data_IF_965195124361
#
_entry.id   IF_965195124361
#
_cell.length_a   1.000
_cell.length_b   1.000
_cell.length_c   1.000
_cell.angle_alpha   90.00
_cell.angle_beta   90.00
_cell.angle_gamma   90.00
#
_symmetry.space_group_name_H-M   'P 1'
#
loop_
_entity.id
_entity.type
_entity.pdbx_description
1 polymer ?
#
# COMPACT_ATOMS: atom_id res chain seq x y z
N UNK A 1 16.22 -4.13 26.83
CA UNK A 1 15.44 -4.89 26.00
C UNK A 1 15.42 -4.11 24.63
N UNK A 2 16.16 -4.87 23.28
CA UNK A 2 15.77 -4.55 22.65
C UNK A 2 14.45 -5.47 21.88
N UNK A 3 13.40 -4.73 21.50
CA UNK A 3 12.07 -4.82 20.95
C UNK A 3 12.47 -5.25 19.32
N UNK A 4 12.63 -6.37 19.40
CA UNK A 4 12.91 -7.00 17.54
C UNK A 4 11.76 -6.43 17.08
N UNK A 5 11.25 -5.61 16.38
CA UNK A 5 10.36 -5.55 15.41
C UNK A 5 10.68 -6.10 14.06
N UNK A 6 10.58 -7.30 14.09
CA UNK A 6 10.94 -8.27 12.86
C UNK A 6 9.64 -8.25 12.61
N UNK A 7 9.35 -8.00 11.30
CA UNK A 7 7.60 -7.75 10.65
C UNK A 7 8.51 -7.07 9.03
N UNK A 8 8.39 -8.02 8.09
CA UNK A 8 9.07 -8.64 7.10
C UNK A 8 8.80 -7.39 6.19
N UNK A 9 10.06 -6.51 5.91
CA UNK A 9 10.43 -5.89 4.72
C UNK A 9 10.41 -6.59 3.58
N UNK A 10 10.93 -8.14 4.11
CA UNK A 10 11.21 -9.43 2.87
C UNK A 10 10.31 -9.85 2.04
N UNK A 11 8.85 -9.62 3.19
CA UNK A 11 7.48 -10.45 1.89
C UNK A 11 7.38 -9.76 1.17
N UNK A 12 7.07 -8.07 0.89
CA UNK A 12 6.96 -7.22 0.36
C UNK A 12 7.68 -7.68 -1.62
N UNK A 13 9.30 -7.55 -1.09
CA UNK A 13 10.30 -7.35 -1.82
C UNK A 13 10.00 -8.56 -2.48
N UNK A 14 10.28 -9.75 -1.60
CA UNK A 14 9.94 -11.00 -2.09
C UNK A 14 8.64 -11.47 -3.23
N UNK A 15 7.86 -10.77 -2.91
CA UNK A 15 6.80 -10.83 -3.90
C UNK A 15 6.50 -10.39 -5.00
N UNK A 16 7.38 -8.94 -5.00
CA UNK A 16 7.10 -7.66 -6.07
C UNK A 16 8.55 -8.81 -6.61
N UNK A 17 9.73 -9.45 -6.82
CA UNK A 17 10.29 -10.09 -7.27
C UNK A 17 10.00 -11.56 -7.94
N UNK A 18 9.57 -12.07 -7.38
CA UNK A 18 8.25 -12.81 -7.52
C UNK A 18 7.16 -12.77 -8.82
N UNK A 19 6.85 -11.23 -8.35
CA UNK A 19 6.40 -10.92 -9.53
C UNK A 19 7.09 -10.64 -10.72
N UNK A 20 8.36 -10.06 -11.09
CA UNK A 20 9.09 -9.86 -11.82
C UNK A 20 10.30 -11.24 -12.62
N UNK A 21 10.15 -11.77 -11.73
CA UNK A 21 10.22 -13.08 -12.22
C UNK A 21 9.47 -14.17 -12.80
N UNK A 22 7.62 -13.94 -12.66
CA UNK A 22 7.02 -14.22 -13.45
C UNK A 22 6.85 -13.05 -15.41
N UNK A 23 7.42 -11.84 -14.73
CA UNK A 23 7.13 -11.38 -15.88
C UNK A 23 8.12 -10.98 -16.54
N UNK A 24 9.41 -11.59 -16.06
CA UNK A 24 10.71 -12.53 -16.95
C UNK A 24 10.17 -13.67 -17.61
N UNK A 25 9.75 -14.38 -17.08
CA UNK A 25 9.31 -15.84 -17.32
C UNK A 25 8.55 -15.44 -18.84
N UNK A 26 7.15 -14.89 -18.80
CA UNK A 26 6.32 -14.63 -19.58
C UNK A 26 6.79 -14.15 -21.09
N UNK A 27 8.12 -13.44 -21.01
CA UNK A 27 8.42 -13.15 -22.09
C UNK A 27 9.78 -13.49 -23.30
N UNK A 28 9.89 -15.27 -22.00
CA UNK A 28 10.84 -16.36 -23.32
C UNK A 28 10.21 -17.35 -23.87
N UNK A 29 10.30 -17.53 -25.44
CA UNK A 29 9.71 -18.32 -25.98
C UNK A 29 10.24 -19.67 -25.89
N UNK A 30 9.03 -20.61 -25.09
CA UNK A 30 9.27 -21.85 -25.17
C UNK A 30 8.80 -22.48 -26.25
N UNK A 31 9.32 -23.22 -27.18
CA UNK A 31 8.89 -24.26 -28.22
C UNK A 31 9.05 -25.72 -27.53
N UNK A 32 7.91 -26.04 -28.19
CA UNK A 32 7.88 -27.55 -27.87
C UNK A 32 6.72 -28.57 -27.48
N UNK A 33 5.60 -29.22 -27.70
CA UNK A 33 5.09 -29.81 -27.72
C UNK A 33 5.43 -30.91 -26.20
N UNK A 34 3.97 -31.22 -25.28
CA UNK A 34 3.95 -31.72 -24.45
C UNK A 34 3.07 -31.89 -23.32
N UNK A 35 2.29 -32.73 -23.66
CA UNK A 35 1.03 -32.64 -22.93
C UNK A 35 1.37 -33.27 -21.39
N UNK A 36 1.29 -31.81 -20.90
CA UNK A 36 1.50 -31.83 -18.98
C UNK A 36 0.27 -31.43 -18.36
N UNK A 37 0.13 -32.10 -17.41
CA UNK A 37 -1.12 -31.71 -16.53
C UNK A 37 -0.21 -30.25 -15.65
N UNK A 38 -0.56 -29.33 -15.87
CA UNK A 38 -0.30 -28.22 -14.98
C UNK A 38 -0.87 -28.16 -13.75
N UNK A 39 0.31 -27.94 -13.29
CA UNK A 39 -0.60 -27.30 -11.44
C UNK A 39 -1.49 -26.10 -11.07
N UNK A 40 -2.50 -25.84 -10.76
CA UNK A 40 -3.55 -24.93 -10.25
C UNK A 40 -1.91 -23.87 -9.93
N UNK A 41 -2.85 -22.66 -10.13
CA UNK A 41 -1.94 -21.63 -9.67
C UNK A 41 -1.42 -21.24 -8.30
N UNK A 42 -2.39 -21.21 -7.01
CA UNK A 42 -1.85 -22.16 -5.97
C UNK A 42 -1.18 -23.14 -5.85
N UNK A 43 -1.56 -24.04 -6.47
CA UNK A 43 -0.15 -25.21 -6.17
C UNK A 43 1.41 -24.89 -7.13
N UNK A 44 1.29 -23.79 -7.76
CA UNK A 44 2.41 -24.03 -8.62
C UNK A 44 3.28 -22.53 -7.50
N UNK A 45 2.66 -21.77 -7.23
CA UNK A 45 2.90 -20.15 -5.63
C UNK A 45 3.49 -21.36 -4.78
N UNK A 46 2.52 -22.30 -4.31
CA UNK A 46 3.33 -23.26 -3.17
C UNK A 46 4.26 -24.23 -3.55
N UNK A 47 4.52 -24.70 -4.78
CA UNK A 47 5.65 -25.52 -5.16
C UNK A 47 7.06 -24.66 -5.26
N UNK A 48 6.53 -23.32 -5.69
CA UNK A 48 7.95 -22.68 -5.96
C UNK A 48 8.79 -22.26 -5.04
N UNK A 49 8.10 -22.01 -3.61
CA UNK A 49 8.52 -22.41 -2.30
C UNK A 49 9.47 -23.48 -1.93
N UNK A 50 9.28 -24.49 -2.75
CA UNK A 50 9.84 -25.53 -2.49
C UNK A 50 10.06 -26.88 -3.38
N UNK A 51 11.25 -26.65 -4.22
CA UNK A 51 12.37 -27.57 -4.46
C UNK A 51 13.50 -27.01 -5.00
N UNK A 52 15.09 -27.18 -5.42
CA UNK A 52 16.09 -27.13 -6.07
C UNK A 52 16.42 -26.71 -7.21
N UNK A 53 17.19 -25.40 -6.77
CA UNK A 53 18.55 -24.73 -6.73
C UNK A 53 19.31 -24.15 -6.48
N UNK A 54 20.48 -24.56 -6.32
CA UNK A 54 21.90 -23.87 -5.62
C UNK A 54 22.03 -22.90 -4.83
N UNK A 55 22.02 -22.94 -3.67
CA UNK A 55 23.01 -22.65 -2.55
C UNK A 55 23.54 -20.85 -3.18
N UNK A 56 22.51 -19.42 -2.70
CA UNK A 56 22.96 -18.65 -1.69
C UNK A 56 22.45 -18.69 -0.44
N UNK A 57 23.29 -19.13 0.87
CA UNK A 57 22.19 -18.85 1.90
C UNK A 57 22.10 -17.46 2.75
N UNK A 58 21.18 -17.42 2.72
CA UNK A 58 20.81 -16.40 4.20
C UNK A 58 18.97 -16.92 3.99
N UNK A 59 18.90 -17.70 4.57
CA UNK A 59 17.74 -18.53 5.25
C UNK A 59 16.92 -17.62 6.70
N UNK A 60 16.79 -16.81 6.76
CA UNK A 60 15.95 -16.09 7.90
C UNK A 60 14.44 -16.83 7.84
N UNK A 61 13.38 -17.06 9.21
CA UNK A 61 12.86 -17.58 9.67
C UNK A 61 11.63 -16.95 8.09
N UNK A 62 11.12 -17.71 7.39
CA UNK A 62 9.50 -16.77 6.33
C UNK A 62 8.48 -16.83 7.44
N UNK A 63 8.48 -15.75 7.95
CA UNK A 63 6.64 -15.60 8.61
C UNK A 63 5.74 -15.85 7.94
N UNK A 64 5.04 -16.55 8.07
CA UNK A 64 3.50 -16.92 7.46
C UNK A 64 3.15 -15.66 6.75
N UNK A 65 2.62 -15.83 5.52
CA UNK A 65 2.56 -15.29 4.27
C UNK A 65 0.99 -14.38 5.12
N UNK A 66 1.19 -13.11 4.99
CA UNK A 66 -0.58 -12.44 5.52
C UNK A 66 -1.81 -12.51 4.39
N UNK A 67 -2.78 -12.74 4.73
CA UNK A 67 -3.97 -12.66 3.84
C UNK A 67 -4.10 -11.58 2.90
N UNK A 68 -3.72 -11.03 2.88
CA UNK A 68 -3.79 -10.01 2.05
C UNK A 68 -2.41 -10.14 1.31
N UNK A 69 -1.08 -10.56 1.03
CA UNK A 69 -0.07 -11.18 0.50
C UNK A 69 0.22 -12.50 -0.65
N UNK A 70 -1.26 -13.32 -0.03
CA UNK A 70 -1.58 -14.15 -0.22
C UNK A 70 -2.95 -14.18 -1.69
N UNK A 71 -3.41 -12.47 -1.21
CA UNK A 71 -4.43 -12.80 -1.66
C UNK A 71 -4.40 -12.44 -3.93
N UNK A 72 -4.97 -13.71 -4.37
CA UNK A 72 -5.05 -13.45 -6.17
C UNK A 72 -6.49 -13.72 -6.83
N UNK A 73 -6.59 -12.95 -7.74
CA UNK A 73 -7.96 -13.13 -8.06
C UNK A 73 -7.84 -14.51 -9.87
N UNK A 74 -8.52 -15.40 -9.86
CA UNK A 74 -7.93 -16.05 -10.79
C UNK A 74 -9.37 -16.31 -11.26
N UNK A 75 -9.28 -15.90 -12.90
CA UNK A 75 -10.46 -16.30 -13.94
C UNK A 75 -10.56 -17.46 -14.61
N UNK A 76 -11.72 -17.89 -14.21
CA UNK A 76 -11.96 -19.20 -15.02
C UNK A 76 -12.72 -19.40 -16.25
N UNK A 77 -11.85 -18.82 -17.56
CA UNK A 77 -11.95 -18.90 -19.07
C UNK A 77 -12.84 -20.51 -19.56
N UNK A 78 -14.13 -20.61 -20.22
CA UNK A 78 -14.26 -21.43 -20.78
C UNK A 78 -13.83 -21.40 -22.53
N UNK A 79 -13.86 -22.71 -22.96
CA UNK A 79 -13.64 -22.55 -24.35
C UNK A 79 -14.86 -21.75 -24.87
N UNK A 80 -14.87 -21.26 -26.52
CA UNK A 80 -13.72 -20.72 -26.76
C UNK A 80 -12.84 -19.75 -26.74
N UNK A 81 -13.19 -18.70 -25.39
CA UNK A 81 -12.70 -17.61 -24.85
C UNK A 81 -11.30 -17.45 -24.72
N UNK A 82 -10.41 -18.59 -23.89
CA UNK A 82 -9.77 -19.10 -23.59
C UNK A 82 -8.56 -19.00 -24.69
N UNK A 83 -8.64 -19.06 -25.98
CA UNK A 83 -8.15 -18.60 -26.94
C UNK A 83 -7.69 -17.05 -26.92
N UNK A 84 -8.26 -16.27 -26.67
CA UNK A 84 -8.14 -15.05 -26.32
C UNK A 84 -7.53 -14.31 -24.78
N UNK A 85 -8.57 -14.98 -23.85
CA UNK A 85 -7.90 -15.22 -22.78
C UNK A 85 -7.06 -16.12 -22.06
N UNK A 86 -5.65 -15.71 -22.41
CA UNK A 86 -4.72 -17.17 -22.30
C UNK A 86 -5.00 -17.19 -21.33
N UNK A 87 -4.09 -17.80 -20.63
CA UNK A 87 -3.46 -17.73 -19.15
C UNK A 87 -1.89 -17.24 -19.11
N UNK A 88 -1.21 -16.86 -20.60
CA UNK A 88 0.10 -15.38 -20.09
C UNK A 88 -1.02 -14.13 -20.06
N UNK A 89 -1.81 -13.87 -20.67
CA UNK A 89 -3.21 -12.78 -20.64
C UNK A 89 -3.11 -13.28 -18.68
N UNK A 90 -4.39 -13.48 -18.35
CA UNK A 90 -4.53 -13.70 -17.30
C UNK A 90 -3.23 -13.31 -16.06
N UNK A 91 -1.98 -13.97 -16.34
CA UNK A 91 -0.86 -13.35 -15.42
C UNK A 91 -0.21 -12.26 -15.75
N UNK A 92 -0.64 -11.75 -16.96
CA UNK A 92 0.12 -9.76 -16.98
C UNK A 92 -1.28 -9.48 -16.00
N UNK A 93 -2.60 -9.70 -16.19
CA UNK A 93 -3.72 -8.93 -15.45
C UNK A 93 -3.68 -9.40 -13.81
N UNK A 94 -3.37 -10.70 -13.09
CA UNK A 94 -2.85 -10.83 -12.24
C UNK A 94 -1.60 -9.97 -11.84
N UNK A 95 -0.32 -9.55 -12.63
CA UNK A 95 0.23 -8.69 -12.45
C UNK A 95 0.16 -7.33 -11.75
N UNK A 96 -0.82 -6.65 -12.47
CA UNK A 96 -0.99 -5.40 -12.72
C UNK A 96 -2.11 -5.34 -11.50
N UNK A 97 -3.02 -5.99 -11.33
CA UNK A 97 -4.22 -6.18 -10.03
C UNK A 97 -3.42 -6.28 -9.00
N UNK A 98 -2.41 -6.82 -8.66
CA UNK A 98 -1.56 -6.93 -7.20
C UNK A 98 -0.73 -5.81 -7.19
N UNK A 99 -0.54 -5.35 -8.03
CA UNK A 99 0.62 -4.02 -8.37
C UNK A 99 -0.75 -2.85 -7.99
N UNK A 100 -1.90 -2.73 -7.96
CA UNK A 100 -2.82 -1.79 -7.95
C UNK A 100 -3.73 -2.26 -6.40
N UNK A 101 -3.78 -3.09 -6.08
CA UNK A 101 -4.67 -3.56 -5.01
C UNK A 101 -3.47 -3.38 -4.14
N UNK A 102 -2.43 -3.71 -3.96
CA UNK A 102 -1.16 -3.35 -3.15
C UNK A 102 -1.11 -1.53 -2.70
N UNK A 103 -1.08 -0.94 -3.72
CA UNK A 103 -0.90 0.29 -3.56
C UNK A 103 -2.25 0.73 -3.04
N UNK A 104 -3.47 0.57 -3.67
CA UNK A 104 -4.15 1.09 -2.82
C UNK A 104 -4.68 0.76 -1.46
N UNK A 105 -4.54 -0.68 -1.00
CA UNK A 105 -4.00 -0.87 -0.04
C UNK A 105 -3.44 0.08 1.30
N UNK A 106 -2.13 0.49 1.10
CA UNK A 106 -1.54 1.41 1.50
C UNK A 106 -1.94 2.93 1.63
N UNK A 107 -2.93 3.34 0.54
CA UNK A 107 -3.37 4.36 0.36
C UNK A 107 -3.94 4.44 1.67
N UNK A 108 -5.33 3.33 1.89
CA UNK A 108 -6.27 3.16 2.78
C UNK A 108 -5.63 3.21 4.30
N UNK A 109 -4.21 2.66 4.37
CA UNK A 109 -3.57 2.28 5.46
C UNK A 109 -3.55 3.70 5.94
N UNK A 110 -2.96 4.85 5.21
CA UNK A 110 -2.49 6.03 5.56
C UNK A 110 -3.59 6.50 5.78
N UNK A 111 -5.02 6.58 5.20
CA UNK A 111 -5.61 7.39 5.58
C UNK A 111 -6.34 7.11 6.68
N UNK A 112 -6.20 6.29 7.04
CA UNK A 112 -6.56 5.34 8.48
C UNK A 112 -6.13 5.76 9.33
N UNK A 113 -4.53 5.86 9.07
CA UNK A 113 -3.76 6.97 10.40
C UNK A 113 -4.19 8.16 10.42
N UNK A 114 -4.37 8.55 9.55
CA UNK A 114 -5.42 10.23 9.09
C UNK A 114 -6.30 10.31 10.42
N UNK A 115 -7.19 9.46 10.38
CA UNK A 115 -8.31 9.35 11.27
C UNK A 115 -7.98 9.52 12.62
N UNK A 116 -7.61 8.55 13.15
CA UNK A 116 -6.68 8.29 13.96
C UNK A 116 -5.93 9.78 15.07
N UNK A 117 -5.11 10.57 13.88
CA UNK A 117 -4.66 11.97 14.62
C UNK A 117 -6.03 12.82 14.10
N UNK A 118 -6.97 12.82 13.53
CA UNK A 118 -7.91 13.50 14.00
C UNK A 118 -8.37 13.65 15.45
N UNK A 119 -8.20 12.83 16.20
CA UNK A 119 -8.35 12.83 17.71
C UNK A 119 -7.57 13.64 17.98
N UNK A 120 -6.43 13.80 18.22
CA UNK A 120 -5.26 14.72 18.76
C UNK A 120 -5.42 16.13 18.51
N UNK A 121 -6.66 16.43 17.00
CA UNK A 121 -6.93 17.58 16.81
C UNK A 121 -7.60 18.15 18.28
N UNK A 122 -7.95 17.14 19.59
CA UNK A 122 -8.63 18.16 20.55
C UNK A 122 -7.57 18.00 21.62
N UNK A 123 -6.29 17.85 21.55
CA UNK A 123 -5.38 17.78 22.43
C UNK A 123 -5.09 19.46 22.94
N UNK A 124 -4.36 19.70 23.70
CA UNK A 124 -3.55 20.81 24.06
C UNK A 124 -2.76 21.24 23.00
N UNK A 125 -2.24 22.79 23.05
CA UNK A 125 -1.18 22.97 21.99
C UNK A 125 -0.24 22.86 21.45
N UNK A 126 0.41 22.14 22.49
CA UNK A 126 1.82 21.78 23.24
C UNK A 126 1.88 20.24 22.64
N UNK A 127 0.92 19.59 22.58
CA UNK A 127 0.84 18.42 22.35
C UNK A 127 0.74 18.23 20.79
N UNK A 128 0.02 18.76 19.73
CA UNK A 128 -0.18 19.59 18.38
C UNK A 128 1.24 19.98 17.99
N UNK A 129 1.96 20.78 18.63
CA UNK A 129 2.97 21.43 17.94
C UNK A 129 4.19 19.73 17.96
N UNK A 130 3.91 19.05 19.70
CA UNK A 130 5.41 18.38 19.07
C UNK A 130 4.53 16.89 18.51
N UNK A 131 3.73 16.79 17.98
CA UNK A 131 3.24 15.90 17.04
C UNK A 131 3.42 16.43 15.70
N UNK A 132 3.35 17.40 15.09
CA UNK A 132 3.34 17.83 13.92
C UNK A 132 4.39 17.44 13.07
N UNK A 133 5.50 17.20 13.25
CA UNK A 133 6.52 16.58 12.16
C UNK A 133 5.87 14.89 11.71
N UNK A 134 5.04 14.21 12.84
CA UNK A 134 4.61 12.75 12.51
C UNK A 134 3.12 13.22 11.54
N UNK A 135 2.68 14.33 11.58
CA UNK A 135 1.51 14.67 10.91
C UNK A 135 2.10 15.03 9.18
N UNK A 136 3.05 15.78 9.50
CA UNK A 136 3.94 16.30 8.56
C UNK A 136 4.58 15.06 7.50
N UNK A 137 4.47 14.11 8.24
CA UNK A 137 5.42 12.74 7.41
C UNK A 137 4.60 11.97 6.70
N UNK A 138 3.27 11.27 7.50
CA UNK A 138 1.69 10.76 6.83
C UNK A 138 1.57 11.93 5.90
N UNK A 139 1.01 13.09 6.29
CA UNK A 139 0.83 13.93 4.76
C UNK A 139 1.10 13.90 3.88
N UNK A 140 2.62 13.52 3.51
CA UNK A 140 3.70 13.38 2.78
C UNK A 140 3.64 11.89 1.97
N UNK A 141 3.61 11.00 2.93
CA UNK A 141 3.46 9.67 2.31
C UNK A 141 1.99 9.22 1.88
N UNK A 142 1.24 10.04 2.19
CA UNK A 142 -0.27 9.54 1.73
C UNK A 142 -0.54 10.68 0.30
N UNK A 143 0.07 12.22 0.23
CA UNK A 143 0.07 12.18 -1.07
C UNK A 143 0.34 11.49 -2.36
N UNK A 144 2.26 11.46 -1.47
CA UNK A 144 2.79 10.50 -2.61
C UNK A 144 2.09 9.53 -3.08
N UNK A 145 1.46 8.76 -2.16
CA UNK A 145 0.85 7.17 -2.71
C UNK A 145 -0.47 7.52 -3.32
N UNK A 146 -1.17 8.75 -3.10
CA UNK A 146 -2.66 9.12 -3.48
C UNK A 146 -2.31 9.61 -5.16
N UNK A 147 -1.22 10.23 -5.54
CA UNK A 147 -0.53 10.74 -6.43
C UNK A 147 -0.10 9.41 -7.98
N UNK A 148 0.44 8.53 -7.20
CA UNK A 148 0.37 7.20 -7.72
C UNK A 148 -0.74 6.15 -8.27
N UNK A 149 -1.59 6.15 -7.47
CA UNK A 149 -2.73 5.50 -7.69
C UNK A 149 -3.19 6.37 -8.84
N UNK A 150 -3.74 7.54 -8.76
CA UNK A 150 -4.14 8.32 -9.79
C UNK A 150 -3.69 8.32 -10.88
N UNK A 151 -2.23 8.24 -11.15
CA UNK A 151 -1.44 8.27 -12.17
C UNK A 151 -1.62 6.62 -12.81
N UNK A 152 -1.54 5.76 -12.12
CA UNK A 152 -1.58 4.09 -12.62
C UNK A 152 -3.19 4.19 -13.05
N UNK A 153 -4.26 4.52 -12.54
CA UNK A 153 -5.65 4.16 -12.50
C UNK A 153 -6.30 5.30 -13.72
N UNK A 154 -6.22 6.93 -14.04
CA UNK A 154 -6.37 7.85 -14.64
C UNK A 154 -5.43 8.09 -15.84
N UNK A 155 -4.06 7.76 -15.40
CA UNK A 155 -3.36 8.30 -16.97
C UNK A 155 -3.06 7.30 -17.23
N UNK A 156 -2.84 5.76 -17.17
CA UNK A 156 -2.65 4.84 -17.80
C UNK A 156 -3.76 3.84 -17.76
N UNK A 157 -4.14 3.13 -16.78
CA UNK A 157 -5.05 2.34 -17.00
C UNK A 157 -6.52 2.68 -18.06
N UNK A 158 -6.98 3.81 -17.78
CA UNK A 158 -8.21 4.34 -18.77
C UNK A 158 -8.01 4.45 -19.85
N UNK A 159 -6.83 5.53 -20.15
CA UNK A 159 -6.65 5.65 -21.55
C UNK A 159 -6.28 4.69 -22.37
N UNK A 160 -5.98 3.76 -21.76
CA UNK A 160 -4.87 2.43 -22.50
C UNK A 160 -6.26 1.56 -23.05
N UNK A 161 -7.21 1.20 -21.77
CA UNK A 161 -8.53 0.65 -21.91
C UNK A 161 -9.56 1.39 -23.41
N UNK A 162 -9.75 2.35 -22.94
CA UNK A 162 -10.32 3.14 -23.74
C UNK A 162 -9.60 2.76 -25.37
N UNK A 163 -8.43 3.22 -25.54
CA UNK A 163 -7.68 2.61 -26.89
C UNK A 163 -7.92 1.85 -27.36
N UNK A 164 -7.87 0.54 -26.60
CA UNK A 164 -8.38 -1.06 -26.60
C UNK A 164 -9.36 -1.24 -27.27
N UNK A 165 -10.36 -0.39 -26.50
CA UNK A 165 -11.68 -0.95 -26.67
C UNK A 165 -12.60 -0.19 -28.55
N UNK A 166 -11.51 1.03 -28.58
CA UNK A 166 -11.55 2.10 -30.01
C UNK A 166 -11.41 0.80 -31.22
N UNK A 167 -10.19 0.59 -30.65
CA UNK A 167 -8.98 -0.72 -31.88
C UNK A 167 -10.18 -2.03 -31.58
N UNK A 168 -11.08 -2.56 -30.81
CA UNK A 168 -11.94 -3.82 -30.94
C UNK A 168 -12.98 -3.12 -31.80
N UNK A 169 -13.45 -2.26 -31.61
CA UNK A 169 -14.84 -2.16 -32.09
C UNK A 169 -14.30 -2.12 -33.96
N UNK A 170 -13.25 -1.73 -34.40
CA UNK A 170 -12.66 -1.54 -35.68
C UNK A 170 -12.05 -3.03 -36.23
N UNK A 171 -11.83 -3.63 -35.13
CA UNK A 171 -10.87 -5.15 -35.64
C UNK A 171 -11.78 -6.09 -36.40
N UNK A 172 -11.21 -6.69 -37.37
CA UNK A 172 -11.84 -7.31 -39.01
C UNK A 172 -11.72 -9.06 -38.20
N UNK A 173 -11.19 -9.21 -37.86
CA UNK A 173 -10.25 -10.33 -37.98
C UNK A 173 -9.64 -10.61 -35.86
N UNK A 174 -9.29 -11.91 -35.72
CA UNK A 174 -9.46 -12.75 -34.15
C UNK A 174 -7.70 -12.31 -34.10
N UNK A 175 -6.69 -12.09 -35.16
CA UNK A 175 -5.10 -11.93 -34.60
C UNK A 175 -4.89 -10.33 -34.57
N UNK A 176 -6.14 -9.10 -35.46
CA UNK A 176 -5.83 -8.21 -34.86
C UNK A 176 -6.60 -7.79 -33.59
N UNK A 177 -7.57 -8.63 -33.21
CA UNK A 177 -8.06 -8.59 -31.78
C UNK A 177 -7.24 -8.99 -30.71
N UNK A 178 -6.05 -9.75 -31.13
CA UNK A 178 -5.18 -10.50 -30.16
C UNK A 178 -4.28 -9.62 -29.67
N UNK A 179 -3.67 -8.74 -31.18
CA UNK A 179 -2.49 -8.19 -30.85
C UNK A 179 -3.00 -6.39 -29.91
N UNK A 180 -4.23 -6.14 -30.57
CA UNK A 180 -4.53 -4.70 -29.48
C UNK A 180 -4.41 -5.08 -28.30
N UNK A 181 -5.36 -6.53 -27.21
CA UNK A 181 -5.19 -7.03 -26.34
C UNK A 181 -4.02 -6.71 -26.03
N UNK A 182 -2.85 -7.39 -26.33
CA UNK A 182 -1.94 -7.75 -25.79
C UNK A 182 -1.23 -6.39 -25.62
N UNK A 183 -0.88 -5.08 -26.93
CA UNK A 183 -0.60 -4.08 -26.74
C UNK A 183 -0.94 -3.35 -25.55
N UNK A 184 -2.05 -3.19 -24.74
CA UNK A 184 -3.04 -3.00 -23.94
C UNK A 184 -2.32 -3.10 -22.81
N UNK A 185 -1.90 -4.86 -22.78
CA UNK A 185 -1.26 -5.09 -21.67
C UNK A 185 -0.10 -5.00 -21.14
N UNK A 186 0.74 -4.80 -22.24
CA UNK A 186 1.95 -4.48 -22.60
C UNK A 186 2.46 -3.04 -21.90
N UNK A 187 1.33 -1.87 -22.55
CA UNK A 187 1.65 -0.45 -22.22
C UNK A 187 0.91 -0.29 -20.55
N UNK A 188 0.04 -1.25 -20.44
CA UNK A 188 -0.13 -0.91 -18.84
C UNK A 188 1.52 -1.74 -17.54
N UNK A 189 1.63 -2.58 -18.18
CA UNK A 189 2.40 -2.92 -17.40
C UNK A 189 4.22 -1.85 -17.66
N UNK A 190 3.95 -1.70 -18.58
CA UNK A 190 5.32 -0.75 -18.57
C UNK A 190 5.31 0.88 -17.85
N UNK A 191 3.55 1.35 -18.47
CA UNK A 191 3.33 2.41 -17.41
C UNK A 191 3.37 2.57 -16.21
N UNK A 192 2.91 1.52 -15.86
CA UNK A 192 2.95 0.89 -14.04
C UNK A 192 3.85 0.83 -13.64
N UNK A 193 5.05 1.10 -14.23
CA UNK A 193 6.76 0.84 -14.06
C UNK A 193 6.97 -0.41 -13.76
N UNK A 194 6.04 -1.82 -13.42
CA UNK A 194 6.05 -3.62 -13.63
C UNK A 194 7.44 -3.94 -14.54
N UNK A 195 7.87 -3.39 -15.62
CA UNK A 195 8.54 -3.55 -16.36
C UNK A 195 10.21 -3.43 -15.95
N UNK A 196 10.27 -2.43 -15.08
CA UNK A 196 11.59 -1.12 -14.94
C UNK A 196 11.81 -1.74 -13.23
N UNK A 197 12.69 -2.40 -13.19
CA UNK A 197 13.04 -3.18 -11.94
C UNK A 197 13.91 -2.26 -10.87
N UNK A 198 14.57 -1.81 -11.45
CA UNK A 198 15.35 -0.42 -10.62
C UNK A 198 14.13 0.44 -9.66
N UNK A 199 13.47 1.00 -11.33
CA UNK A 199 12.45 2.01 -10.27
C UNK A 199 11.42 1.13 -9.65
N UNK A 200 10.92 0.17 -9.64
CA UNK A 200 9.79 -0.73 -8.91
C UNK A 200 10.45 -1.17 -7.60
N UNK A 201 11.35 -1.14 -8.02
CA UNK A 201 12.46 -1.63 -6.29
C UNK A 201 12.25 -0.32 -5.45
N UNK A 202 12.89 0.76 -6.00
CA UNK A 202 12.95 1.83 -4.71
C UNK A 202 11.51 1.82 -4.67
N UNK A 203 10.42 1.97 -5.43
CA UNK A 203 8.99 2.20 -5.26
C UNK A 203 8.96 1.76 -3.94
N UNK A 204 9.28 -0.28 -3.98
CA UNK A 204 8.94 -0.63 -3.39
C UNK A 204 9.05 -0.43 -2.02
N UNK A 205 10.73 -0.08 -1.97
CA UNK A 205 10.74 0.49 -0.46
C UNK A 205 10.23 1.80 0.04
N UNK A 206 9.81 2.56 -1.02
CA UNK A 206 8.96 3.88 -0.24
C UNK A 206 7.46 3.10 0.06
N UNK A 207 6.86 2.14 0.27
CA UNK A 207 5.90 1.71 0.28
C UNK A 207 6.17 0.66 1.49
N UNK A 208 7.04 0.15 1.98
CA UNK A 208 7.78 -0.63 2.90
C UNK A 208 7.48 0.70 4.16
N UNK A 209 8.78 1.41 3.70
CA UNK A 209 8.84 2.65 4.73
C UNK A 209 7.21 3.00 5.16
N UNK A 210 6.24 3.36 4.19
CA UNK A 210 5.02 3.44 4.72
C UNK A 210 4.22 2.50 5.66
N UNK A 211 4.37 1.26 4.83
CA UNK A 211 3.79 0.49 6.33
C UNK A 211 4.17 0.58 7.48
N UNK A 212 5.57 0.13 7.78
CA UNK A 212 6.25 0.81 8.47
C UNK A 212 5.99 1.81 9.53
N UNK A 213 5.55 2.91 9.37
CA UNK A 213 4.96 4.05 9.26
C UNK A 213 3.30 3.40 10.18
N UNK A 214 2.50 3.20 8.90
CA UNK A 214 1.48 3.00 9.07
C UNK A 214 0.71 2.23 11.04
N UNK A 215 1.46 0.55 10.74
CA UNK A 215 2.27 -0.16 11.88
C UNK A 215 2.07 0.47 13.01
N UNK A 216 2.94 1.64 12.87
CA UNK A 216 3.93 1.83 14.20
C UNK A 216 2.89 3.02 14.87
N UNK A 217 2.54 3.75 13.93
CA UNK A 217 1.02 4.29 14.24
C UNK A 217 0.24 3.83 15.08
N UNK A 218 -0.65 2.53 14.01
CA UNK A 218 -1.71 1.69 14.50
C UNK A 218 -0.96 1.06 16.14
N UNK A 219 -0.17 0.71 16.47
CA UNK A 219 0.56 0.08 18.07
C UNK A 219 0.21 1.32 18.65
N UNK A 220 0.75 2.67 18.74
CA UNK A 220 0.70 3.78 19.54
C UNK A 220 -0.60 4.05 19.77
N UNK A 221 -1.31 4.22 18.76
CA UNK A 221 -3.15 4.47 19.33
C UNK A 221 -3.78 3.10 19.62
N UNK A 222 -3.53 2.06 19.49
CA UNK A 222 -4.19 0.46 19.70
C UNK A 222 -5.04 0.68 20.87
N UNK A 223 -4.32 1.21 21.99
CA UNK A 223 -4.55 0.85 23.47
C UNK A 223 -5.75 2.15 23.59
N UNK A 224 -6.09 2.55 22.66
CA UNK A 224 -7.32 3.62 22.79
C UNK A 224 -8.78 3.37 22.20
N UNK A 225 -8.44 2.33 21.36
CA UNK A 225 -9.71 1.69 20.77
C UNK A 225 -9.86 0.59 22.15
N UNK A 226 -9.34 -0.08 22.74
CA UNK A 226 -9.43 -0.80 23.89
C UNK A 226 -10.48 0.08 25.02
N UNK A 227 -9.63 1.18 25.22
CA UNK A 227 -10.22 2.14 26.73
C UNK A 227 -11.36 2.35 26.62
N UNK A 228 -11.44 3.21 25.03
CA UNK A 228 -13.05 4.07 24.47
C UNK A 228 -13.68 2.37 24.63
N UNK A 229 -13.96 1.56 24.17
CA UNK A 229 -14.70 0.40 24.36
C UNK A 229 -15.03 0.10 25.01
N UNK A 230 -14.38 -0.15 26.31
CA UNK A 230 -14.15 -0.43 27.57
C UNK A 230 -14.81 0.42 28.56
N UNK A 231 -14.80 2.07 28.21
CA UNK A 231 -15.61 3.04 28.87
C UNK A 231 -17.03 3.41 28.35
N UNK A 232 -17.08 3.20 27.00
CA UNK A 232 -18.36 3.20 26.58
C UNK A 232 -19.80 1.50 27.05
N UNK A 233 -18.96 0.81 27.29
CA UNK A 233 -19.54 -0.63 27.88
C UNK A 233 -19.85 -0.36 29.63
N UNK A 234 -18.63 0.27 30.27
CA UNK A 234 -19.21 0.67 31.51
C UNK A 234 -20.41 1.87 31.55
N UNK A 235 -20.28 2.98 31.01
CA UNK A 235 -21.35 3.50 31.02
C UNK A 235 -22.38 3.30 30.73
N UNK A 236 -22.62 2.20 29.81
CA UNK A 236 -23.78 1.57 29.07
C UNK A 236 -23.94 0.29 30.60
N UNK A 237 -23.20 -0.21 31.10
CA UNK A 237 -23.34 -1.08 32.51
C UNK A 237 -24.43 -0.28 33.54
N UNK A 238 -23.81 0.85 34.13
CA UNK A 238 -24.14 1.79 34.84
C UNK A 238 -25.53 2.85 34.73
N UNK A 239 -25.70 2.77 33.51
CA UNK A 239 -26.95 2.96 32.96
C UNK A 239 -27.88 1.91 33.00
N UNK A 240 -27.67 0.62 33.03
CA UNK A 240 -28.60 0.09 33.15
C UNK A 240 -28.91 -0.90 34.66
N UNK A 241 -27.88 -0.59 35.46
CA UNK A 241 -27.81 -0.98 36.77
C UNK A 241 -28.88 -0.19 37.58
N UNK A 242 -28.95 1.74 36.77
CA UNK A 242 -29.90 2.44 37.34
C UNK A 242 -31.73 2.36 36.90
N UNK A 243 -31.94 1.23 36.17
CA UNK A 243 -32.96 0.44 36.10
C UNK A 243 -33.99 -0.25 37.19
N UNK A 244 -33.83 0.27 38.30
CA UNK A 244 -34.79 -0.15 39.62
C UNK A 244 -35.83 0.88 39.70
N UNK A 245 -36.99 0.24 39.72
CA UNK A 245 -37.72 1.89 39.62
C UNK A 245 -38.29 1.65 41.28
N UNK A 246 -37.37 2.95 42.01
CA UNK A 246 -37.85 3.78 43.13
C UNK A 246 -37.22 4.71 43.46
N UNK A 247 -36.64 5.37 43.06
CA UNK A 247 -36.72 6.89 44.31
C UNK A 247 -36.20 7.83 43.51
N UNK A 248 -36.73 8.99 44.54
CA UNK A 248 -36.54 10.38 43.09
C UNK A 248 -35.23 10.79 43.91
N UNK A 249 -34.29 10.66 43.33
CA UNK A 249 -32.98 11.26 43.79
C UNK A 249 -32.13 11.87 42.31
N UNK A 250 -31.83 12.82 42.15
CA UNK A 250 -31.00 13.74 41.20
C UNK A 250 -30.39 12.73 40.24
N UNK A 251 -30.68 12.85 39.35
CA UNK A 251 -30.18 12.35 38.01
C UNK A 251 -29.02 13.60 38.03
N UNK A 252 -27.73 13.55 38.47
CA UNK A 252 -26.78 14.22 38.15
C UNK A 252 -26.87 14.88 36.45
N UNK A 253 -27.29 15.64 36.27
CA UNK A 253 -27.17 16.12 34.54
C UNK A 253 -25.72 16.44 34.20
N UNK A 254 -25.33 14.93 33.61
CA UNK A 254 -23.81 14.38 32.95
C UNK A 254 -23.87 15.85 31.96
N UNK A 255 -23.04 16.76 32.66
CA UNK A 255 -22.87 17.78 31.61
C UNK A 255 -22.02 17.33 30.48
N UNK A 256 -22.22 17.45 29.35
CA UNK A 256 -21.95 16.87 28.18
C UNK A 256 -20.60 17.65 27.93
N UNK A 257 -19.74 19.34 28.43
CA UNK A 257 -18.53 20.01 28.56
C UNK A 257 -17.99 19.54 29.12
N UNK A 258 -18.80 19.23 30.50
CA UNK A 258 -17.44 18.10 31.64
C UNK A 258 -16.98 17.38 30.85
N UNK A 259 -17.90 15.96 30.41
CA UNK A 259 -17.33 15.15 30.49
C UNK A 259 -16.60 15.12 28.88
N UNK A 260 -16.60 16.03 27.99
CA UNK A 260 -15.94 16.53 27.07
C UNK A 260 -14.72 16.35 27.88
N UNK A 261 -14.21 17.75 27.95
CA UNK A 261 -13.27 18.34 28.70
C UNK A 261 -12.23 17.38 29.20
N UNK A 262 -12.83 16.05 30.35
CA UNK A 262 -12.15 14.92 30.83
C UNK A 262 -11.65 14.10 29.95
N UNK A 263 -12.27 13.99 28.86
CA UNK A 263 -12.34 13.04 28.20
C UNK A 263 -10.47 13.67 27.14
N UNK A 264 -10.73 14.99 26.43
CA UNK A 264 -9.38 15.34 25.90
C UNK A 264 -8.04 15.92 26.82
N UNK A 265 -8.13 15.90 28.28
CA UNK A 265 -7.31 15.87 29.04
C UNK A 265 -6.65 14.59 29.31
N UNK A 266 -7.60 13.58 29.38
CA UNK A 266 -6.51 12.26 29.57
C UNK A 266 -6.27 11.78 28.04
N UNK A 267 -6.69 12.09 27.23
CA UNK A 267 -5.88 11.98 25.75
C UNK A 267 -5.22 12.74 25.61
N UNK A 268 -4.88 14.02 25.44
CA UNK A 268 -3.87 14.71 25.43
C UNK A 268 -2.77 14.59 26.19
N UNK A 269 -3.01 14.33 27.67
CA UNK A 269 -1.84 13.27 28.56
C UNK A 269 -1.21 12.20 28.32
N UNK A 270 -1.85 11.42 27.74
CA UNK A 270 -1.29 10.51 26.54
C UNK A 270 -0.59 10.03 26.13
N UNK A 271 -1.58 10.64 25.00
CA UNK A 271 -0.48 11.59 23.63
C UNK A 271 1.26 11.92 24.24
N UNK A 272 1.13 12.97 25.13
CA UNK A 272 1.71 13.44 25.70
C UNK A 272 3.07 12.40 26.40
N UNK A 273 2.77 11.78 26.90
CA UNK A 273 3.43 10.56 27.59
C UNK A 273 4.54 9.61 26.38
N UNK A 274 3.33 9.53 25.30
CA UNK A 274 3.94 8.46 24.18
C UNK A 274 5.06 9.28 23.31
N UNK A 275 4.61 10.79 23.43
CA UNK A 275 5.19 11.57 22.32
C UNK A 275 6.69 12.15 23.07
N UNK A 276 6.76 12.02 24.38
CA UNK A 276 7.85 12.22 25.28
C UNK A 276 9.14 10.62 25.12
N UNK A 277 8.20 9.68 24.96
CA UNK A 277 9.26 8.60 24.82
C UNK A 277 10.93 9.24 23.33
N UNK A 278 11.77 9.21 24.05
CA UNK A 278 12.85 8.99 22.48
C UNK A 278 13.11 8.41 21.30
N UNK A 279 12.47 7.28 22.01
CA UNK A 279 12.07 6.26 21.39
C UNK A 279 10.73 6.71 19.85
N UNK A 280 10.05 6.82 20.46
CA UNK A 280 8.63 7.71 19.26
C UNK A 280 9.61 9.08 18.43
N UNK A 281 10.52 9.72 19.07
CA UNK A 281 11.07 10.90 18.05
C UNK A 281 12.11 10.58 17.06
N UNK A 282 13.00 9.28 18.00
CA UNK A 282 14.30 9.15 16.89
C UNK A 282 13.04 7.91 15.55
N UNK A 283 12.40 7.47 16.52
CA UNK A 283 11.43 6.57 15.22
C UNK A 283 10.85 7.53 13.94
N UNK A 284 10.16 8.28 14.60
CA UNK A 284 9.70 9.33 13.41
C UNK A 284 11.14 10.36 12.15
N UNK A 285 11.67 10.56 13.56
CA UNK A 285 12.79 10.96 12.31
C UNK A 285 13.32 10.25 11.81
N UNK A 286 14.19 9.08 11.70
CA UNK A 286 14.13 8.27 10.98
C UNK A 286 13.43 7.64 10.02
N UNK A 287 12.37 7.63 9.77
CA UNK A 287 11.56 7.01 9.37
C UNK A 287 10.99 8.70 8.05
N UNK A 288 11.18 9.82 8.14
CA UNK A 288 11.34 10.83 7.95
C UNK A 288 12.12 10.73 6.72
N UNK A 289 13.32 11.01 7.22
CA UNK A 289 14.90 10.76 6.49
C UNK A 289 14.70 9.76 5.58
N UNK A 290 14.75 8.17 6.15
CA UNK A 290 14.46 7.24 5.09
C UNK A 290 13.45 7.79 3.55
N UNK A 291 12.33 8.32 4.13
CA UNK A 291 10.99 8.41 3.66
C UNK A 291 11.49 9.06 2.51
N UNK A 292 12.20 10.40 2.73
CA UNK A 292 12.73 12.04 1.85
C UNK A 292 13.84 10.93 0.45
N UNK A 293 14.56 10.38 1.00
CA UNK A 293 16.04 9.66 0.56
C UNK A 293 15.63 8.81 -0.68
N UNK A 294 14.29 8.05 -0.25
CA UNK A 294 13.99 7.19 -1.15
C UNK A 294 13.17 7.76 -1.79
N UNK A 295 12.37 8.94 -1.98
CA UNK A 295 11.82 9.32 -2.89
C UNK A 295 12.37 10.56 -3.31
N UNK A 296 13.64 10.90 -3.02
CA UNK A 296 14.88 11.70 -3.60
C UNK A 296 15.30 10.90 -5.09
N UNK A 297 15.75 10.01 -3.93
CA UNK A 297 16.61 8.72 -5.42
C UNK A 297 15.45 8.27 -6.41
N UNK A 298 14.29 7.92 -6.01
CA UNK A 298 12.93 7.53 -7.08
C UNK A 298 12.86 8.37 -8.13
N UNK A 299 12.32 9.98 -7.62
CA UNK A 299 12.55 10.93 -8.58
C UNK A 299 13.63 11.36 -9.63
N UNK A 300 14.74 11.08 -9.15
CA UNK A 300 16.61 11.13 -9.67
C UNK A 300 16.24 10.02 -11.18
N UNK A 301 16.45 9.17 -10.52
CA UNK A 301 16.20 7.75 -11.31
C UNK A 301 14.83 7.60 -12.65
N UNK A 302 13.85 8.23 -11.74
CA UNK A 302 12.71 8.80 -12.89
C UNK A 302 12.89 9.70 -14.16
N UNK A 303 14.13 10.85 -13.36
CA UNK A 303 14.28 11.97 -14.28
C UNK A 303 15.48 10.98 -15.71
N UNK A 304 16.23 10.41 -14.86
CA UNK A 304 17.41 10.47 -15.62
C UNK A 304 16.89 8.79 -16.63
N UNK A 305 15.67 7.91 -16.13
CA UNK A 305 15.51 7.03 -17.26
C UNK A 305 14.44 7.93 -18.30
N UNK A 306 13.98 8.59 -18.24
CA UNK A 306 13.00 9.62 -19.16
C UNK A 306 14.21 9.83 -20.13
N UNK A 307 15.11 10.94 -19.62
CA UNK A 307 15.81 11.70 -20.57
C UNK A 307 16.80 10.65 -21.55
N UNK A 308 17.17 9.44 -20.88
CA UNK A 308 17.72 8.57 -21.74
C UNK A 308 17.05 7.50 -22.96
N UNK A 309 15.64 7.65 -22.08
CA UNK A 309 14.50 6.71 -23.16
C UNK A 309 13.62 7.38 -23.68
N UNK A 310 13.61 8.56 -23.97
CA UNK A 310 12.21 9.30 -24.83
C UNK A 310 10.55 9.13 -24.02
N UNK A 311 10.75 8.67 -22.61
CA UNK A 311 9.20 8.21 -22.43
C UNK A 311 8.75 8.87 -21.56
N UNK A 312 7.73 8.92 -22.34
CA UNK A 312 6.71 10.72 -21.92
C UNK A 312 5.84 10.43 -20.84
N UNK A 313 5.75 8.56 -20.30
CA UNK A 313 4.66 8.86 -19.50
C UNK A 313 5.65 9.15 -18.08
N UNK A 314 6.77 9.11 -17.96
CA UNK A 314 7.71 8.97 -17.04
C UNK A 314 7.91 10.64 -16.44
N UNK A 315 7.77 11.50 -17.64
CA UNK A 315 8.02 12.82 -17.41
C UNK A 315 6.11 13.00 -16.96
N UNK A 316 5.36 12.51 -17.46
CA UNK A 316 4.28 12.76 -16.85
C UNK A 316 4.26 12.37 -15.37
N UNK A 317 4.79 11.09 -15.12
CA UNK A 317 4.40 10.57 -13.40
C UNK A 317 5.46 11.31 -12.59
N UNK A 318 6.43 12.29 -13.51
CA UNK A 318 7.61 12.85 -12.44
C UNK A 318 6.79 14.45 -11.92
N UNK A 319 6.20 14.91 -13.16
CA UNK A 319 5.48 15.62 -13.34
C UNK A 319 4.23 16.08 -11.99
N UNK A 320 3.62 14.69 -11.90
CA UNK A 320 2.61 14.69 -10.73
C UNK A 320 2.59 14.53 -9.52
N UNK A 321 3.94 13.52 -9.08
CA UNK A 321 4.60 13.27 -8.26
C UNK A 321 5.47 14.39 -7.23
N UNK A 322 6.00 15.86 -8.28
CA UNK A 322 6.55 16.45 -8.07
C UNK A 322 5.76 17.74 -7.98
N UNK A 323 4.53 17.59 -8.08
CA UNK A 323 3.36 18.88 -8.55
C UNK A 323 3.10 19.73 -6.94
N UNK A 324 3.78 19.73 -6.43
CA UNK A 324 4.39 20.23 -5.35
C UNK A 324 5.23 21.31 -5.71
N UNK A 325 6.36 21.01 -6.47
CA UNK A 325 7.76 21.63 -6.50
C UNK A 325 8.55 21.51 -5.01
N UNK A 326 8.44 20.87 -4.27
CA UNK A 326 9.00 20.43 -2.76
C UNK A 326 10.27 19.79 -3.31
N UNK A 327 10.24 18.67 -4.22
CA UNK A 327 11.28 17.84 -4.08
C UNK A 327 12.36 18.22 -5.47
N UNK A 328 11.54 19.25 -6.82
CA UNK A 328 12.29 20.36 -7.51
C UNK A 328 13.26 21.31 -6.69
N UNK A 329 12.94 21.94 -6.18
CA UNK A 329 13.50 23.15 -5.05
C UNK A 329 14.88 22.55 -4.01
N UNK A 330 15.00 20.83 -4.00
CA UNK A 330 15.84 20.65 -3.49
C UNK A 330 17.24 20.00 -4.33
N UNK A 331 16.63 20.14 -5.51
CA UNK A 331 17.69 19.56 -6.73
C UNK A 331 18.33 21.21 -7.88
N UNK A 332 17.71 21.88 -7.16
CA UNK A 332 18.27 23.55 -7.94
C UNK A 332 18.64 24.05 -6.56
#
# INVERSE_FOLDING_TARGET
EEIGFDFSERNLIGHLDAMHQIAKDSNTPRGGTGRTHIPRPGEAAAKAIGADSPRMSEEGPQGPLSGFEAFTLDVNVPWPVNIVLSRRVLTKYQLIFRHLFFTKHMERKLYRSWRLHQRVKEAPAEVQLRIAACFALRHRMLHFVQNLVYYMMVEVVEPRWHEMEQHLEEANDVDSLLKSHEAFQDACLEECLLTNHALLKTLTLIMATCLVFTQRMAYFFREEEVDEHRLRQEASNLAKMHVLPDEPKSAKHVNPRKHRKERLLREGKRIDIIISQASYVTSISHLERRFDDLVESFISDLWSTSKSGGRDYLVNLCMRLDFSGVIAARFH
#
